data_IF_713590327274
#
_entry.id   IF_713590327274
#
_cell.length_a   1.000
_cell.length_b   1.000
_cell.length_c   1.000
_cell.angle_alpha   90.00
_cell.angle_beta   90.00
_cell.angle_gamma   90.00
#
_symmetry.space_group_name_H-M   'P 1'
#
loop_
_entity.id
_entity.type
_entity.pdbx_description
1 polymer ?
#
# COMPACT_ATOMS: atom_id res chain seq x y z
N UNK A 1 -29.24 -9.59 -19.02
CA UNK A 1 -28.06 -10.78 -18.15
C UNK A 1 -27.23 -11.23 -19.00
N UNK A 2 -25.61 -10.65 -18.54
CA UNK A 2 -24.37 -11.13 -19.58
C UNK A 2 -23.90 -11.96 -18.60
N UNK A 3 -23.72 -13.55 -19.23
CA UNK A 3 -23.41 -14.90 -17.99
C UNK A 3 -21.81 -14.63 -17.87
N UNK A 4 -21.62 -15.89 -17.24
CA UNK A 4 -20.10 -16.03 -16.95
C UNK A 4 -18.69 -15.75 -17.97
N UNK A 5 -19.16 -15.82 -19.21
CA UNK A 5 -18.55 -15.34 -20.44
C UNK A 5 -17.46 -14.29 -20.46
N UNK A 6 -17.83 -13.01 -19.74
CA UNK A 6 -17.50 -12.14 -19.03
C UNK A 6 -16.54 -11.81 -18.47
N UNK A 7 -15.30 -12.77 -18.57
CA UNK A 7 -14.07 -12.86 -17.28
C UNK A 7 -13.29 -11.70 -18.17
N UNK A 8 -12.56 -11.06 -17.31
CA UNK A 8 -11.66 -10.37 -17.29
C UNK A 8 -10.88 -9.87 -18.37
N UNK A 9 -10.25 -9.77 -19.39
CA UNK A 9 -9.55 -9.55 -20.52
C UNK A 9 -8.17 -10.00 -20.12
N UNK A 10 -7.54 -11.41 -21.04
CA UNK A 10 -6.68 -11.83 -20.65
C UNK A 10 -5.13 -10.81 -21.20
N UNK A 11 -5.90 -10.05 -22.06
CA UNK A 11 -5.04 -9.09 -22.48
C UNK A 11 -5.51 -8.11 -22.75
N UNK A 12 -4.46 -6.91 -22.78
CA UNK A 12 -4.95 -5.56 -23.39
C UNK A 12 -4.96 -4.57 -22.45
N UNK A 13 -5.08 -3.48 -22.89
CA UNK A 13 -5.40 -2.17 -21.72
C UNK A 13 -6.08 -2.66 -20.73
N UNK A 14 -7.34 -3.06 -20.77
CA UNK A 14 -8.75 -3.42 -19.47
C UNK A 14 -7.85 -4.38 -18.67
N UNK A 15 -6.89 -5.47 -19.13
CA UNK A 15 -6.28 -6.25 -18.10
C UNK A 15 -5.32 -5.64 -17.33
N UNK A 16 -4.36 -4.52 -18.28
CA UNK A 16 -3.73 -4.50 -17.22
C UNK A 16 -3.78 -2.78 -16.39
N UNK A 17 -4.99 -2.45 -16.49
CA UNK A 17 -5.97 -1.92 -15.62
C UNK A 17 -6.24 -2.59 -14.50
N UNK A 18 -6.67 -3.66 -14.74
CA UNK A 18 -7.16 -4.76 -13.77
C UNK A 18 -5.69 -5.10 -13.04
N UNK A 19 -5.08 -5.39 -13.76
CA UNK A 19 -3.41 -5.49 -12.67
C UNK A 19 -3.35 -4.35 -11.73
N UNK A 20 -3.05 -3.51 -12.42
CA UNK A 20 -2.91 -2.07 -11.47
C UNK A 20 -3.97 -2.06 -10.20
N UNK A 21 -4.83 -1.50 -10.78
CA UNK A 21 -5.90 -1.81 -9.34
C UNK A 21 -5.77 -2.94 -8.09
N UNK A 22 -5.65 -4.17 -8.48
CA UNK A 22 -5.67 -5.42 -8.11
C UNK A 22 -4.22 -5.03 -7.38
N UNK A 23 -3.51 -4.74 -8.04
CA UNK A 23 -1.64 -4.97 -7.16
C UNK A 23 -2.02 -3.67 -6.09
N UNK A 24 -2.26 -2.06 -6.81
CA UNK A 24 -2.75 -1.22 -5.43
C UNK A 24 -2.93 -1.38 -4.44
N UNK A 25 -4.23 -2.50 -4.26
CA UNK A 25 -5.13 -2.84 -3.33
C UNK A 25 -4.12 -3.71 -2.56
N UNK A 26 -3.68 -4.74 -3.38
CA UNK A 26 -2.78 -5.98 -2.42
C UNK A 26 -1.74 -4.86 -1.52
N UNK A 27 -1.01 -4.42 -2.54
CA UNK A 27 0.35 -3.48 -2.34
C UNK A 27 1.45 -4.27 -2.65
N UNK A 28 1.36 -4.73 -3.75
CA UNK A 28 2.50 -5.36 -4.95
C UNK A 28 3.00 -3.69 -5.67
N UNK A 29 3.33 -3.17 -5.60
CA UNK A 29 3.61 -1.92 -5.75
C UNK A 29 4.61 -1.98 -6.87
N UNK A 30 5.72 -2.81 -6.74
CA UNK A 30 6.37 -3.46 -7.73
C UNK A 30 5.66 -3.70 -9.18
N UNK A 31 4.22 -4.80 -8.98
CA UNK A 31 3.78 -5.08 -9.88
C UNK A 31 2.56 -4.09 -10.61
N UNK A 32 2.09 -2.93 -10.03
CA UNK A 32 1.88 -1.82 -10.42
C UNK A 32 2.80 -0.77 -11.15
N UNK A 33 3.91 -0.81 -10.91
CA UNK A 33 4.73 0.22 -11.57
C UNK A 33 5.03 -0.31 -12.81
N UNK A 34 5.52 -1.88 -12.90
CA UNK A 34 5.81 -2.49 -14.27
C UNK A 34 4.40 -2.64 -15.04
N UNK A 35 3.12 -2.86 -14.62
CA UNK A 35 1.82 -2.99 -15.60
C UNK A 35 1.79 -1.39 -15.86
N UNK A 36 1.99 -0.39 -15.55
CA UNK A 36 1.75 0.96 -15.69
C UNK A 36 2.75 1.34 -17.02
N UNK A 37 4.04 0.84 -16.54
CA UNK A 37 4.77 1.02 -18.16
C UNK A 37 4.75 0.43 -18.88
N UNK A 38 4.46 -0.85 -18.91
CA UNK A 38 3.59 -1.58 -20.25
C UNK A 38 2.61 -0.83 -21.15
N UNK A 39 1.61 -0.22 -20.29
CA UNK A 39 0.90 0.27 -20.51
C UNK A 39 1.17 1.48 -21.35
N UNK A 40 1.88 2.29 -20.83
CA UNK A 40 2.94 3.55 -22.01
C UNK A 40 3.33 3.32 -22.83
N UNK A 41 4.33 2.07 -23.09
CA UNK A 41 4.71 1.63 -24.10
C UNK A 41 3.77 1.09 -25.36
N UNK A 42 3.11 0.65 -24.88
CA UNK A 42 2.31 -0.34 -25.80
C UNK A 42 0.90 0.04 -26.31
N UNK A 43 -0.23 1.07 -25.87
CA UNK A 43 -0.67 1.68 -26.23
C UNK A 43 -0.72 3.26 -26.27
N UNK A 44 -1.89 3.55 -27.48
CA UNK A 44 -1.83 5.52 -27.21
C UNK A 44 -1.91 5.87 -26.06
N UNK A 45 -1.34 7.13 -25.79
CA UNK A 45 -1.70 7.54 -24.16
C UNK A 45 -2.79 8.24 -24.46
N UNK A 46 -3.53 9.12 -22.97
CA UNK A 46 -4.29 9.78 -22.75
C UNK A 46 -5.89 8.89 -22.89
N UNK A 47 -5.56 7.69 -22.61
CA UNK A 47 -7.24 7.33 -22.38
C UNK A 47 -7.17 7.11 -21.23
N UNK A 48 -8.86 7.09 -20.57
CA UNK A 48 -9.28 6.94 -19.19
C UNK A 48 -8.64 6.15 -17.69
N UNK A 49 -7.94 4.99 -18.74
CA UNK A 49 -6.89 3.81 -18.02
C UNK A 49 -5.47 4.26 -17.82
N UNK A 50 -4.95 5.02 -18.54
CA UNK A 50 -3.95 5.83 -18.63
C UNK A 50 -3.66 6.78 -17.17
N UNK A 51 -4.48 7.80 -17.29
CA UNK A 51 -5.19 8.21 -16.27
C UNK A 51 -4.77 8.12 -15.03
N UNK A 52 -5.99 6.95 -14.95
CA UNK A 52 -6.10 6.16 -12.90
C UNK A 52 -3.94 5.48 -13.56
N UNK A 53 -3.83 5.21 -13.82
CA UNK A 53 -2.82 4.34 -13.41
C UNK A 53 -1.61 5.24 -13.45
N UNK A 54 -1.39 6.60 -14.46
CA UNK A 54 -0.24 7.78 -13.63
C UNK A 54 -0.98 7.96 -12.26
N UNK A 55 -1.75 8.19 -12.02
CA UNK A 55 -2.52 9.01 -10.88
C UNK A 55 -1.72 7.84 -9.60
N UNK A 56 -2.17 6.63 -9.96
CA UNK A 56 -1.64 5.40 -9.08
C UNK A 56 0.06 5.13 -8.96
N UNK A 57 0.67 5.76 -10.22
CA UNK A 57 1.75 5.47 -10.39
C UNK A 57 2.29 7.16 -9.78
N UNK A 58 1.69 8.23 -9.60
CA UNK A 58 2.23 9.40 -8.76
C UNK A 58 2.25 8.81 -7.08
N UNK A 59 0.97 8.02 -6.69
CA UNK A 59 0.62 7.58 -5.47
C UNK A 59 2.15 7.37 -4.61
N UNK A 60 2.45 6.33 -5.23
CA UNK A 60 3.04 5.04 -5.14
C UNK A 60 4.58 5.51 -4.56
N UNK A 61 5.00 6.43 -6.09
CA UNK A 61 6.16 7.53 -5.99
C UNK A 61 6.16 7.95 -5.01
N UNK A 62 5.65 9.09 -4.44
CA UNK A 62 4.85 9.86 -3.06
C UNK A 62 4.97 9.09 -1.97
N UNK A 63 4.84 7.72 -1.87
CA UNK A 63 4.55 6.65 -0.75
C UNK A 63 6.22 6.67 -0.37
N UNK A 64 6.87 6.34 -1.76
CA UNK A 64 8.70 5.33 -1.66
C UNK A 64 9.47 6.83 -1.05
N UNK A 65 8.55 8.40 -1.10
CA UNK A 65 9.88 9.67 -1.12
C UNK A 65 10.27 9.49 -2.24
N UNK A 66 10.01 9.82 -3.44
CA UNK A 66 10.34 10.63 -4.56
C UNK A 66 9.35 11.14 -5.16
N UNK A 67 9.29 12.52 -4.58
CA UNK A 67 8.39 13.39 -4.64
C UNK A 67 8.76 13.91 -6.18
N UNK A 68 9.99 14.01 -6.50
CA UNK A 68 10.16 14.48 -7.94
C UNK A 68 9.30 13.61 -9.19
N UNK A 69 9.91 12.27 -9.21
CA UNK A 69 8.79 11.29 -9.69
C UNK A 69 7.46 11.27 -9.74
N UNK A 70 6.88 11.47 -8.82
CA UNK A 70 5.64 11.47 -8.20
C UNK A 70 5.12 13.08 -9.22
N UNK A 71 5.49 13.89 -8.73
CA UNK A 71 5.26 15.05 -9.51
C UNK A 71 5.01 15.35 -11.17
N UNK A 72 6.03 14.38 -11.21
CA UNK A 72 6.48 14.02 -12.94
C UNK A 72 5.29 13.58 -13.75
N UNK A 73 5.25 12.40 -13.14
CA UNK A 73 3.65 11.32 -13.40
C UNK A 73 2.26 11.95 -13.17
N UNK A 74 2.10 13.09 -12.25
CA UNK A 74 1.06 13.78 -12.09
C UNK A 74 0.95 14.35 -13.41
N UNK A 75 2.13 15.46 -13.56
CA UNK A 75 1.88 16.12 -14.52
C UNK A 75 1.83 15.70 -16.21
N UNK A 76 2.15 14.44 -16.21
CA UNK A 76 1.83 13.71 -17.62
C UNK A 76 0.57 13.69 -17.48
N UNK A 77 -0.59 12.95 -16.25
CA UNK A 77 -1.67 13.20 -16.47
C UNK A 77 -2.26 14.01 -17.06
N UNK A 78 -1.73 15.40 -16.74
CA UNK A 78 -2.24 16.54 -17.45
C UNK A 78 -4.18 17.13 -17.39
N UNK A 79 -4.08 18.14 -17.74
CA UNK A 79 -5.47 19.15 -17.47
C UNK A 79 -6.64 18.49 -18.35
N UNK A 80 -6.33 17.08 -19.44
CA UNK A 80 -7.08 16.14 -20.07
C UNK A 80 -7.91 15.11 -18.98
N UNK A 81 -7.29 15.02 -18.21
CA UNK A 81 -7.53 13.70 -17.01
C UNK A 81 -9.19 14.07 -16.53
N UNK A 82 -9.94 13.12 -16.66
CA UNK A 82 -11.51 13.47 -16.67
C UNK A 82 -11.79 13.20 -15.23
N UNK A 83 -11.01 12.53 -14.16
CA UNK A 83 -10.99 12.24 -13.02
C UNK A 83 -10.77 13.23 -11.95
N UNK A 84 -11.70 14.32 -11.62
CA UNK A 84 -11.40 15.37 -10.66
C UNK A 84 -11.05 14.64 -9.28
N UNK A 85 -11.69 13.83 -8.63
CA UNK A 85 -11.53 13.39 -7.70
C UNK A 85 -10.36 12.55 -7.58
N UNK A 86 -9.75 11.73 -8.31
CA UNK A 86 -8.03 10.91 -8.58
C UNK A 86 -7.04 11.85 -8.63
N UNK A 87 -7.49 12.70 -9.30
CA UNK A 87 -6.72 13.97 -9.09
C UNK A 87 -6.29 14.32 -8.44
N UNK A 88 -7.34 15.05 -7.55
CA UNK A 88 -7.19 15.79 -6.47
C UNK A 88 -6.52 15.02 -4.99
N UNK A 89 -7.25 13.70 -5.14
CA UNK A 89 -6.54 12.93 -3.98
C UNK A 89 -4.77 12.41 -4.25
N UNK A 90 -4.34 12.45 -5.57
CA UNK A 90 -2.80 11.62 -5.70
C UNK A 90 -2.36 13.61 -5.32
N UNK A 91 -2.48 14.65 -6.17
CA UNK A 91 -2.05 15.76 -5.77
C UNK A 91 -2.34 16.19 -4.17
N UNK A 92 -3.43 16.01 -3.28
CA UNK A 92 -3.14 16.15 -2.13
C UNK A 92 -2.26 15.46 -1.52
N UNK A 93 -2.34 13.86 -2.07
CA UNK A 93 -1.32 12.97 -1.61
C UNK A 93 0.31 13.82 -1.21
N UNK A 94 0.68 14.16 -2.45
CA UNK A 94 2.40 14.71 -2.78
C UNK A 94 2.37 16.18 -2.04
N UNK A 95 1.24 16.93 -2.16
CA UNK A 95 1.36 18.01 -1.59
C UNK A 95 1.66 17.84 0.14
N UNK A 96 1.10 17.50 0.72
CA UNK A 96 0.31 16.56 2.50
C UNK A 96 2.58 16.07 2.52
N UNK A 97 2.78 14.99 1.63
CA UNK A 97 3.63 14.03 2.03
C UNK A 97 4.95 15.36 1.69
N UNK A 98 5.17 16.58 0.93
CA UNK A 98 5.79 17.16 0.82
C UNK A 98 6.03 18.72 1.76
N UNK A 99 5.42 18.23 2.94
CA UNK A 99 5.50 19.14 3.89
C UNK A 99 4.85 20.67 3.90
N UNK A 100 3.49 20.14 2.83
CA UNK A 100 2.84 21.65 2.62
C UNK A 100 1.22 21.30 2.72
N UNK A 101 0.71 21.03 4.31
CA UNK A 101 -0.43 20.55 4.36
C UNK A 101 -1.98 21.59 4.47
N UNK A 102 -1.40 23.27 4.29
CA UNK A 102 -2.37 23.80 3.99
C UNK A 102 -3.15 24.01 2.39
N UNK A 103 -1.50 23.75 1.17
CA UNK A 103 -2.06 23.74 0.19
C UNK A 103 -2.59 22.24 -0.33
N UNK A 104 -1.71 21.41 0.11
CA UNK A 104 -2.85 19.89 0.09
C UNK A 104 -4.46 20.15 0.64
N UNK A 105 -4.70 20.53 2.24
CA UNK A 105 -6.13 21.14 1.79
C UNK A 105 -6.98 21.95 1.24
N UNK A 106 -6.59 23.01 0.53
CA UNK A 106 -6.97 23.95 -0.46
C UNK A 106 -7.04 23.24 -1.72
N UNK A 107 -6.15 22.14 -1.75
CA UNK A 107 -6.11 21.82 -3.42
C UNK A 107 -7.24 20.44 -2.99
N UNK A 108 -7.16 19.82 -2.36
CA UNK A 108 -8.48 18.91 -1.78
C UNK A 108 -10.04 19.77 -1.73
N UNK A 109 -10.56 20.99 -1.43
CA UNK A 109 -11.70 21.18 -1.48
C UNK A 109 -11.54 21.34 -2.63
N UNK A 110 -11.08 22.18 -3.72
CA UNK A 110 -11.05 22.58 -4.90
C UNK A 110 -11.41 21.09 -5.73
N UNK A 111 -10.67 20.38 -5.96
CA UNK A 111 -10.59 18.57 -6.35
C UNK A 111 -12.35 18.39 -5.80
N UNK A 112 -12.51 18.78 -4.59
CA UNK A 112 -14.10 18.04 -4.07
C UNK A 112 -15.30 18.99 -4.61
N UNK A 113 -14.82 20.31 -4.82
CA UNK A 113 -16.04 21.07 -6.02
C UNK A 113 -16.04 20.78 -7.53
N UNK A 114 -15.15 20.63 -7.94
CA UNK A 114 -14.89 19.77 -9.79
C UNK A 114 -15.45 18.06 -9.51
N UNK A 115 -14.75 17.42 -8.51
CA UNK A 115 -15.66 15.60 -8.05
C UNK A 115 -16.90 16.14 -7.75
N UNK A 116 -17.41 16.47 -7.15
CA UNK A 116 -18.97 16.73 -6.90
C UNK A 116 -19.85 17.04 -8.07
N UNK A 117 -19.65 18.09 -9.04
CA UNK A 117 -19.98 18.53 -10.74
C UNK A 117 -19.77 17.35 -11.39
N UNK A 118 -18.84 16.50 -11.21
CA UNK A 118 -18.64 15.41 -12.18
C UNK A 118 -19.55 13.84 -11.49
N UNK A 119 -19.88 14.26 -9.81
CA UNK A 119 -20.68 13.23 -9.47
C UNK A 119 -22.24 13.51 -9.19
N UNK A 120 -22.55 14.48 -9.92
CA UNK A 120 -23.99 14.92 -10.23
C UNK A 120 -24.21 14.58 -11.72
N UNK A 121 -23.12 14.41 -13.10
CA UNK A 121 -22.89 13.59 -13.83
C UNK A 121 -22.91 12.36 -13.84
N UNK A 122 -23.19 11.59 -12.89
CA UNK A 122 -22.70 10.21 -12.73
C UNK A 122 -20.72 9.97 -12.66
N UNK A 123 -20.14 10.79 -12.44
CA UNK A 123 -18.89 10.50 -12.77
C UNK A 123 -18.38 10.84 -10.90
N UNK A 124 -18.62 9.09 -10.66
CA UNK A 124 -18.10 8.98 -9.04
C UNK A 124 -16.45 8.20 -8.85
N UNK A 125 -15.90 8.02 -9.76
CA UNK A 125 -14.40 7.72 -9.94
C UNK A 125 -13.53 8.39 -8.87
N UNK A 126 -13.09 7.39 -7.78
CA UNK A 126 -11.77 8.03 -6.61
C UNK A 126 -12.87 8.85 -5.72
N UNK A 127 -13.75 9.30 -5.86
CA UNK A 127 -14.88 9.96 -4.76
C UNK A 127 -14.31 9.60 -3.02
N UNK A 128 -14.74 8.58 -3.29
CA UNK A 128 -14.19 7.82 -1.96
C UNK A 128 -12.63 8.10 -1.11
N UNK A 129 -11.73 7.94 -2.11
CA UNK A 129 -10.77 7.92 -1.94
C UNK A 129 -10.60 9.51 -1.64
N UNK A 130 -10.25 10.37 -2.24
CA UNK A 130 -10.74 11.88 -2.43
C UNK A 130 -11.24 12.25 -1.05
N UNK A 131 -12.55 11.95 -0.19
CA UNK A 131 -13.74 12.56 1.04
C UNK A 131 -12.25 11.88 1.84
N UNK A 132 -12.21 10.57 2.21
CA UNK A 132 -11.08 9.97 3.10
C UNK A 132 -9.99 10.60 3.37
N UNK A 133 -9.13 10.60 2.19
CA UNK A 133 -7.82 11.56 2.34
C UNK A 133 -8.25 12.98 3.21
N UNK A 134 -9.41 13.98 2.47
CA UNK A 134 -9.45 15.01 2.95
C UNK A 134 -10.06 15.30 4.21
N UNK A 135 -11.05 14.07 4.77
CA UNK A 135 -11.18 14.04 6.14
C UNK A 135 -10.00 14.04 7.38
N UNK A 136 -9.38 13.02 6.48
CA UNK A 136 -8.28 12.85 7.99
C UNK A 136 -7.00 14.03 7.57
N UNK A 137 -6.67 14.50 6.87
CA UNK A 137 -6.28 16.23 6.67
C UNK A 137 -6.40 17.34 7.17
N UNK A 138 -8.35 17.35 7.17
CA UNK A 138 -8.62 18.09 7.98
C UNK A 138 -8.89 17.53 9.27
N UNK A 139 -8.70 16.37 9.90
CA UNK A 139 -8.65 15.95 11.19
C UNK A 139 -7.33 16.41 12.05
N UNK A 140 -6.02 15.84 10.92
CA UNK A 140 -5.05 16.24 11.75
C UNK A 140 -4.77 18.10 11.53
N UNK A 141 -5.31 18.37 10.93
CA UNK A 141 -5.35 20.01 10.92
C UNK A 141 -6.27 20.57 12.20
N UNK A 142 -7.06 19.43 13.37
CA UNK A 142 -8.32 20.12 13.44
C UNK A 142 -9.78 20.65 13.56
N UNK A 143 -9.68 20.64 12.42
CA UNK A 143 -10.74 21.42 11.92
C UNK A 143 -12.10 20.69 11.69
N UNK A 144 -12.60 20.34 13.07
CA UNK A 144 -13.86 19.95 13.38
C UNK A 144 -14.94 20.01 12.44
N UNK A 145 -15.42 20.54 12.13
CA UNK A 145 -16.41 21.50 11.52
C UNK A 145 -15.94 20.78 10.26
N UNK A 146 -14.92 20.91 9.58
CA UNK A 146 -14.58 20.04 8.32
C UNK A 146 -14.99 18.42 8.78
N UNK A 147 -14.57 17.75 8.62
CA UNK A 147 -14.47 16.70 8.94
C UNK A 147 -16.03 16.66 9.08
N UNK A 148 -16.95 17.16 9.77
CA UNK A 148 -18.25 16.84 10.07
C UNK A 148 -19.24 17.08 8.63
N UNK A 149 -18.66 18.30 8.14
CA UNK A 149 -19.12 18.78 6.61
C UNK A 149 -18.71 17.28 5.67
N UNK A 150 -17.74 16.74 5.84
CA UNK A 150 -17.04 15.78 5.21
C UNK A 150 -18.20 14.48 5.27
N UNK A 151 -18.13 14.26 6.60
CA UNK A 151 -19.33 13.57 7.14
C UNK A 151 -20.43 12.96 6.16
N UNK A 152 -20.90 14.30 6.14
CA UNK A 152 -22.51 14.79 5.61
C UNK A 152 -22.63 14.35 4.17
N UNK A 153 -21.18 15.20 3.29
CA UNK A 153 -21.04 14.82 2.22
C UNK A 153 -20.82 13.45 1.51
N UNK A 154 -20.09 12.76 2.54
CA UNK A 154 -19.56 11.35 1.91
C UNK A 154 -21.45 10.49 2.02
N UNK A 155 -22.41 10.74 2.96
CA UNK A 155 -23.20 10.34 3.43
C UNK A 155 -24.74 10.62 2.33
N UNK A 156 -24.76 11.72 1.87
CA UNK A 156 -25.33 12.34 0.80
C UNK A 156 -24.91 11.00 -0.73
N UNK A 157 -23.60 11.06 -1.08
CA UNK A 157 -23.26 10.12 -2.16
C UNK A 157 -23.46 9.23 -2.13
N UNK A 158 -23.35 8.39 -0.49
CA UNK A 158 -23.40 6.65 -0.61
C UNK A 158 -24.82 6.52 -0.66
N UNK A 159 -25.99 7.43 0.14
CA UNK A 159 -27.30 7.46 -0.08
C UNK A 159 -27.48 7.74 -1.83
N UNK A 160 -26.86 8.13 -2.47
CA UNK A 160 -27.09 8.20 -4.14
C UNK A 160 -26.68 7.07 -4.55
N UNK A 161 -25.20 6.75 -4.63
CA UNK A 161 -24.71 6.13 -5.24
C UNK A 161 -24.32 4.46 -5.09
N UNK A 162 -24.73 4.47 -3.79
CA UNK A 162 -24.55 3.06 -2.75
C UNK A 162 -23.01 2.36 -3.23
N UNK A 163 -22.89 1.23 -2.93
CA UNK A 163 -21.98 0.60 -3.17
C UNK A 163 -20.81 0.35 -2.16
N UNK A 164 -19.84 -0.61 -2.01
CA UNK A 164 -18.97 -1.01 -0.94
C UNK A 164 -18.15 0.06 -0.68
N UNK A 165 -17.41 0.78 -2.11
CA UNK A 165 -16.43 1.84 -1.66
C UNK A 165 -17.17 3.07 -0.77
N UNK A 166 -17.97 3.62 -1.36
CA UNK A 166 -18.78 4.74 -0.68
C UNK A 166 -19.40 4.64 1.26
N UNK A 167 -19.83 3.13 1.21
CA UNK A 167 -20.09 2.30 2.69
C UNK A 167 -18.98 2.70 3.42
N UNK A 168 -17.80 1.86 2.85
CA UNK A 168 -16.49 2.13 3.38
C UNK A 168 -16.38 3.68 4.10
N UNK A 169 -15.95 4.54 3.33
CA UNK A 169 -16.38 5.40 3.42
C UNK A 169 -16.95 6.50 4.20
N UNK A 170 -18.08 6.03 4.05
CA UNK A 170 -19.04 6.69 5.27
C UNK A 170 -19.10 5.80 6.60
N UNK A 171 -18.71 4.86 7.12
CA UNK A 171 -18.20 3.83 8.02
C UNK A 171 -17.04 4.85 8.86
N UNK A 172 -15.92 5.01 7.97
CA UNK A 172 -14.63 5.61 8.06
C UNK A 172 -14.62 7.41 8.33
N UNK A 173 -15.29 7.71 7.79
CA UNK A 173 -16.13 9.67 8.49
C UNK A 173 -16.92 9.74 9.22
N UNK A 174 -17.79 8.24 9.51
CA UNK A 174 -18.63 8.45 10.76
C UNK A 174 -17.31 8.14 12.04
N UNK A 175 -16.96 6.98 12.12
CA UNK A 175 -15.77 7.07 13.05
C UNK A 175 -14.72 8.00 13.02
N UNK A 176 -14.36 9.28 12.19
CA UNK A 176 -13.70 10.03 12.28
C UNK A 176 -14.71 11.61 13.08
N UNK A 177 -15.60 11.76 12.54
CA UNK A 177 -16.69 13.08 12.41
C UNK A 177 -17.39 12.67 14.30
N UNK A 178 -17.63 11.68 14.53
CA UNK A 178 -18.44 11.79 15.87
C UNK A 178 -17.66 10.61 16.48
N UNK A 179 -16.13 10.54 16.37
CA UNK A 179 -15.69 9.30 17.48
C UNK A 179 -16.19 7.97 17.87
N UNK A 180 -17.14 7.21 16.78
CA UNK A 180 -17.61 6.07 16.81
C UNK A 180 -16.57 5.14 16.37
N UNK A 181 -16.22 4.47 17.24
CA UNK A 181 -15.33 3.14 17.37
C UNK A 181 -16.13 2.26 16.90
N UNK A 182 -17.27 1.97 17.00
CA UNK A 182 -17.99 1.04 16.24
C UNK A 182 -18.25 0.77 14.86
N UNK A 183 -18.00 2.22 14.34
CA UNK A 183 -18.47 2.42 13.06
C UNK A 183 -16.73 2.72 12.48
N UNK A 184 -15.83 3.26 13.18
CA UNK A 184 -14.22 2.69 12.25
C UNK A 184 -14.05 1.50 12.56
N UNK A 185 -14.34 0.34 13.12
CA UNK A 185 -13.65 -0.81 13.63
C UNK A 185 -14.41 -1.76 12.51
N UNK A 186 -15.82 -1.21 12.10
CA UNK A 186 -16.70 -2.02 11.32
C UNK A 186 -15.86 -2.33 9.68
N UNK A 187 -15.19 -0.50 9.97
CA UNK A 187 -14.86 -0.35 8.18
C UNK A 187 -13.32 -1.17 8.24
N UNK A 188 -12.63 -1.45 9.31
CA UNK A 188 -11.66 -2.53 9.36
C UNK A 188 -11.84 -4.06 8.89
N UNK A 189 -12.97 -4.39 9.70
CA UNK A 189 -13.23 -5.94 9.89
C UNK A 189 -13.53 -6.09 7.82
N UNK A 190 -14.70 -4.84 7.34
CA UNK A 190 -14.96 -5.12 6.22
C UNK A 190 -13.78 -4.77 5.21
N UNK A 191 -12.75 -3.82 5.27
CA UNK A 191 -11.68 -4.07 4.58
C UNK A 191 -10.64 -5.41 4.27
N UNK A 192 -10.53 -5.66 5.76
CA UNK A 192 -9.24 -7.02 5.76
C UNK A 192 -10.32 -8.31 5.27
N UNK A 193 -11.30 -8.47 4.69
CA UNK A 193 -11.88 -9.42 4.26
C UNK A 193 -11.82 -9.37 2.66
N UNK A 194 -11.70 -7.78 1.93
CA UNK A 194 -11.56 -7.76 1.24
C UNK A 194 -9.96 -7.41 0.34
N UNK A 195 -8.82 -7.65 0.81
CA UNK A 195 -7.61 -7.71 1.01
C UNK A 195 -7.04 -6.11 -0.04
N UNK A 196 -8.03 -4.91 0.62
CA UNK A 196 -7.65 -3.85 0.39
C UNK A 196 -6.70 -3.20 1.42
N UNK A 197 -5.06 -3.44 1.20
CA UNK A 197 -4.29 -3.18 2.38
C UNK A 197 -4.03 -1.37 2.72
N UNK A 198 -3.99 -0.57 1.02
CA UNK A 198 -4.29 0.72 0.97
C UNK A 198 -5.30 1.44 1.85
N UNK A 199 -6.27 1.21 1.77
CA UNK A 199 -7.54 1.60 2.55
C UNK A 199 -7.69 0.81 3.85
N UNK A 200 -7.19 -0.35 3.93
CA UNK A 200 -7.32 -0.88 5.57
C UNK A 200 -6.18 -0.01 6.38
N UNK A 201 -5.31 0.15 6.01
CA UNK A 201 -4.15 1.28 6.65
C UNK A 201 -5.21 2.88 6.75
N UNK A 202 -5.69 3.44 6.54
CA UNK A 202 -6.17 4.27 6.18
C UNK A 202 -7.52 4.26 7.64
N UNK A 203 -8.27 2.97 7.49
CA UNK A 203 -8.88 2.75 8.36
C UNK A 203 -8.79 2.40 10.05
N UNK A 204 -7.09 1.73 9.87
CA UNK A 204 -6.71 1.17 11.29
C UNK A 204 -6.49 2.65 12.05
N UNK A 205 -5.78 3.68 10.65
CA UNK A 205 -5.15 4.96 11.46
C UNK A 205 -6.31 5.58 12.10
N UNK A 206 -7.83 5.66 11.75
CA UNK A 206 -8.90 5.95 12.17
C UNK A 206 -9.81 5.90 13.00
N UNK A 207 -9.21 4.48 13.62
CA UNK A 207 -9.99 3.24 14.40
C UNK A 207 -8.92 4.04 15.87
N UNK A 208 -7.55 4.26 15.61
CA UNK A 208 -6.60 4.37 16.39
C UNK A 208 -6.84 5.44 16.98
N UNK A 209 -7.58 6.54 16.32
CA UNK A 209 -7.49 7.79 16.70
C UNK A 209 -8.86 7.83 17.53
N UNK A 210 -9.72 6.61 17.41
CA UNK A 210 -10.74 6.84 18.26
C UNK A 210 -10.97 6.02 19.18
N UNK A 211 -9.98 5.05 19.18
CA UNK A 211 -10.28 3.73 19.89
C UNK A 211 -9.78 4.27 21.19
N UNK A 212 -10.26 3.45 22.51
CA UNK A 212 -9.27 3.91 23.75
C UNK A 212 -8.07 3.03 24.11
N UNK A 213 -7.54 1.85 23.34
CA UNK A 213 -6.43 1.18 22.89
C UNK A 213 -6.14 1.37 21.99
N UNK A 214 -5.27 2.39 21.65
CA UNK A 214 -4.77 2.66 19.62
C UNK A 214 -3.74 1.26 19.42
N UNK A 215 -3.15 1.02 20.25
CA UNK A 215 -2.08 -0.16 20.00
C UNK A 215 -2.19 -1.01 18.93
N UNK A 216 -3.31 -2.12 18.50
CA UNK A 216 -3.43 -3.01 18.08
C UNK A 216 -3.74 -2.39 16.53
N UNK A 217 -4.14 -1.15 16.28
CA UNK A 217 -4.58 -0.37 15.17
C UNK A 217 -3.43 0.24 14.36
N UNK A 218 -2.36 0.82 15.52
CA UNK A 218 -1.30 1.33 14.93
C UNK A 218 -0.28 0.40 14.59
N UNK A 219 -0.31 -0.69 15.06
CA UNK A 219 0.43 -1.92 14.99
C UNK A 219 0.23 -2.60 13.52
N UNK A 220 -1.55 -2.64 13.42
CA UNK A 220 -1.76 -3.03 11.89
C UNK A 220 -1.23 -2.04 11.05
N UNK A 221 -1.76 -1.01 11.38
CA UNK A 221 -1.36 -0.02 10.06
C UNK A 221 0.26 0.16 9.57
N UNK A 222 1.12 0.05 10.33
CA UNK A 222 2.87 0.06 10.15
C UNK A 222 3.40 -1.24 9.80
N UNK A 223 2.52 -2.50 10.36
CA UNK A 223 2.98 -3.27 9.23
C UNK A 223 2.53 -3.67 7.82
N UNK A 224 0.99 -2.96 7.96
CA UNK A 224 0.90 -2.85 6.21
C UNK A 224 2.02 -1.62 5.58
N UNK A 225 2.52 -0.67 6.12
CA UNK A 225 2.61 0.39 5.74
C UNK A 225 3.91 -0.36 5.34
N UNK A 226 4.73 -1.15 6.34
CA UNK A 226 5.76 -1.76 5.74
C UNK A 226 6.09 -3.13 4.64
N UNK A 227 4.48 -3.55 4.76
CA UNK A 227 4.39 -4.29 3.11
C UNK A 227 4.51 -3.53 2.19
N UNK A 228 3.72 -2.78 2.44
CA UNK A 228 3.39 -1.60 0.53
C UNK A 228 5.24 -1.01 0.49
N UNK A 229 5.94 -1.00 1.40
CA UNK A 229 7.26 0.05 0.69
C UNK A 229 7.08 1.29 1.09
N UNK A 230 6.29 1.70 2.39
CA UNK A 230 5.80 3.37 2.00
C UNK A 230 6.44 3.42 3.26
N UNK A 231 7.90 4.12 2.65
CA UNK A 231 8.70 4.71 3.84
C UNK A 231 8.72 5.64 4.55
N UNK A 232 7.97 6.86 4.14
CA UNK A 232 7.48 8.06 4.37
C UNK A 232 6.05 7.98 5.18
N UNK A 233 5.31 6.84 4.53
CA UNK A 233 4.02 6.50 5.55
C UNK A 233 4.38 5.94 6.84
N UNK A 234 5.45 4.98 7.20
CA UNK A 234 6.19 4.81 8.36
C UNK A 234 6.44 5.79 8.82
N UNK A 235 7.60 6.38 8.36
CA UNK A 235 7.97 7.21 9.45
C UNK A 235 6.62 8.55 10.09
N UNK A 236 5.53 8.69 9.19
CA UNK A 236 4.32 9.11 9.98
C UNK A 236 3.71 8.53 10.57
N UNK A 237 3.46 7.38 10.65
CA UNK A 237 2.74 6.41 11.52
C UNK A 237 3.98 5.70 12.61
N UNK A 238 4.99 6.06 12.96
CA UNK A 238 5.79 5.97 13.88
C UNK A 238 5.69 7.66 14.91
N UNK A 239 5.67 8.07 13.98
CA UNK A 239 5.33 9.56 14.87
C UNK A 239 3.86 9.67 15.65
N UNK A 240 2.85 9.19 15.01
CA UNK A 240 1.88 8.94 16.20
C UNK A 240 1.78 7.99 16.98
N UNK A 241 2.43 6.78 16.72
CA UNK A 241 2.70 5.85 17.66
C UNK A 241 3.43 6.64 18.83
N UNK A 242 4.26 7.24 18.59
CA UNK A 242 4.81 8.03 19.99
C UNK A 242 4.42 8.74 20.46
N UNK A 243 3.35 10.04 19.74
CA UNK A 243 2.27 10.20 20.45
C UNK A 243 1.30 9.80 20.91
N UNK A 244 0.86 8.72 20.48
CA UNK A 244 0.41 7.38 21.92
C UNK A 244 1.12 6.86 22.84
N UNK A 245 2.34 7.09 22.84
CA UNK A 245 3.02 5.99 23.72
C UNK A 245 2.73 4.51 23.43
N UNK A 246 2.76 4.44 22.12
CA UNK A 246 2.65 2.88 21.46
C UNK A 246 4.23 2.81 20.64
N UNK A 247 5.42 1.97 21.35
CA UNK A 247 6.36 1.38 20.79
C UNK A 247 5.85 0.28 19.66
N UNK A 248 6.52 0.49 18.19
CA UNK A 248 6.79 0.35 17.32
C UNK A 248 7.41 -1.18 17.36
N UNK A 249 6.35 -2.50 16.81
CA UNK A 249 6.17 -3.81 16.88
C UNK A 249 8.17 -4.03 16.93
N UNK A 250 8.41 -4.54 17.65
CA UNK A 250 9.89 -5.41 17.55
C UNK A 250 9.46 -7.05 17.29
N UNK A 251 9.98 -6.63 15.59
CA UNK A 251 9.97 -7.81 15.12
C UNK A 251 11.11 -8.94 15.98
N UNK A 252 10.49 -9.86 17.27
CA UNK A 252 11.18 -11.02 17.38
C UNK A 252 11.01 -11.38 16.23
N UNK A 253 12.35 -12.09 15.47
CA UNK A 253 12.33 -12.88 14.29
C UNK A 253 11.60 -14.47 14.62
N UNK A 254 10.14 -14.05 13.81
CA UNK A 254 9.15 -14.81 13.69
C UNK A 254 8.59 -14.84 12.78
N UNK A 255 8.96 -14.40 11.88
CA UNK A 255 8.82 -14.96 10.35
C UNK A 255 9.65 -15.97 10.18
N UNK A 256 8.55 -16.41 9.68
CA UNK A 256 9.24 -18.24 8.52
C UNK A 256 9.59 -17.41 7.40
N UNK A 257 9.39 -16.64 7.10
CA UNK A 257 10.47 -15.72 5.55
C UNK A 257 11.78 -16.02 6.04
N UNK A 258 12.71 -15.92 5.10
CA UNK A 258 14.07 -16.13 5.02
C UNK A 258 14.81 -14.82 4.50
N UNK A 259 15.33 -14.36 5.71
CA UNK A 259 16.08 -12.77 4.91
C UNK A 259 17.13 -13.08 4.29
N UNK A 260 17.59 -11.86 3.62
CA UNK A 260 18.16 -12.06 2.46
C UNK A 260 19.20 -12.54 2.26
N UNK A 261 20.15 -12.23 4.16
CA UNK A 261 21.43 -12.42 4.22
C UNK A 261 21.36 -14.53 4.06
N UNK A 262 19.99 -14.85 5.36
CA UNK A 262 20.22 -16.03 5.37
C UNK A 262 19.21 -16.95 3.88
N UNK A 263 18.88 -16.15 3.00
CA UNK A 263 18.68 -16.99 1.63
C UNK A 263 20.20 -16.66 0.89
N UNK A 264 21.15 -15.64 1.15
CA UNK A 264 22.34 -16.03 0.29
C UNK A 264 23.30 -16.69 0.85
N UNK A 265 23.35 -17.45 2.03
CA UNK A 265 24.08 -18.26 2.74
C UNK A 265 23.82 -19.44 2.82
N UNK A 266 22.14 -19.93 2.15
CA UNK A 266 21.13 -20.83 1.48
C UNK A 266 22.13 -21.00 -0.31
N UNK A 267 21.95 -20.34 -0.99
CA UNK A 267 22.53 -20.49 -2.31
C UNK A 267 24.07 -20.88 -2.43
N UNK A 268 24.86 -20.09 -1.07
CA UNK A 268 26.15 -20.63 -0.95
C UNK A 268 26.55 -22.22 -0.23
N UNK A 269 25.41 -22.14 0.50
CA UNK A 269 25.30 -23.99 0.78
C UNK A 269 25.45 -24.82 -0.50
N UNK A 270 24.38 -24.33 -1.77
CA UNK A 270 23.78 -25.35 -2.52
C UNK A 270 25.15 -25.30 -3.74
N UNK A 271 26.15 -24.52 -3.18
CA UNK A 271 27.33 -24.10 -4.21
C UNK A 271 28.36 -25.21 -3.44
N UNK A 272 28.19 -25.94 -2.68
CA UNK A 272 28.99 -26.63 -1.74
C UNK A 272 29.99 -25.45 -1.03
N UNK A 273 30.11 -24.30 -0.57
CA UNK A 273 30.97 -23.90 -0.10
C UNK A 273 31.23 -24.30 1.69
N UNK A 274 32.00 -24.14 2.18
CA UNK A 274 32.72 -24.03 3.78
C UNK A 274 32.48 -22.96 4.57
N UNK A 275 32.06 -23.36 5.94
CA UNK A 275 31.43 -21.82 6.64
C UNK A 275 32.48 -21.16 6.60
N UNK A 276 33.85 -21.19 6.70
CA UNK A 276 34.88 -20.37 6.19
C UNK A 276 34.89 -20.01 4.70
N UNK A 277 34.86 -20.72 3.84
CA UNK A 277 34.22 -19.96 2.20
C UNK A 277 33.00 -19.24 2.05
N UNK A 278 32.00 -19.18 3.12
CA UNK A 278 30.84 -18.46 2.89
C UNK A 278 31.12 -17.77 4.13
N UNK A 279 31.39 -17.03 4.99
CA UNK A 279 32.65 -16.43 5.77
C UNK A 279 33.31 -15.41 5.40
N UNK A 280 33.78 -15.60 4.06
CA UNK A 280 34.77 -14.92 3.30
C UNK A 280 33.78 -13.77 2.65
N UNK A 281 32.86 -15.00 1.85
CA UNK A 281 31.77 -14.36 0.67
C UNK A 281 30.46 -13.59 1.09
N UNK A 282 30.25 -13.41 2.46
CA UNK A 282 29.23 -12.61 3.44
C UNK A 282 30.08 -11.96 4.30
N UNK A 283 31.16 -11.61 4.58
CA UNK A 283 32.31 -10.65 5.55
C UNK A 283 31.54 -10.79 6.83
N UNK A 284 31.72 -12.13 7.32
CA UNK A 284 31.57 -12.56 8.45
C UNK A 284 32.57 -13.41 9.17
N UNK A 285 32.45 -14.00 10.44
CA UNK A 285 33.36 -14.51 10.98
C UNK A 285 32.64 -16.08 11.12
N UNK A 286 33.25 -17.16 11.14
CA UNK A 286 33.07 -18.43 10.33
C UNK A 286 31.67 -18.52 12.24
N UNK A 287 32.11 -18.21 13.14
CA UNK A 287 31.14 -18.51 14.10
C UNK A 287 29.86 -17.62 13.98
N UNK A 288 30.09 -16.87 13.05
CA UNK A 288 28.59 -15.93 12.86
C UNK A 288 28.00 -16.91 11.46
N UNK A 289 28.71 -17.55 10.81
CA UNK A 289 27.61 -18.20 9.90
C UNK A 289 27.25 -19.88 10.43
N UNK A 290 28.03 -20.03 11.39
CA UNK A 290 27.11 -21.29 12.57
C UNK A 290 26.47 -20.92 12.95
N UNK A 291 26.06 -19.38 13.34
CA UNK A 291 24.69 -18.93 14.24
C UNK A 291 23.70 -18.84 13.10
N UNK A 292 24.38 -18.53 12.11
CA UNK A 292 23.15 -18.08 11.09
C UNK A 292 22.62 -19.99 10.60
N UNK A 293 23.43 -20.77 10.76
CA UNK A 293 23.27 -22.54 10.44
C UNK A 293 22.26 -22.62 11.55
N UNK A 294 22.69 -22.42 12.54
CA UNK A 294 21.59 -23.04 13.54
C UNK A 294 20.23 -22.24 13.82
N UNK A 295 20.13 -20.96 13.39
CA UNK A 295 18.79 -20.34 13.23
C UNK A 295 17.89 -21.03 11.60
N UNK A 296 18.76 -21.01 10.69
CA UNK A 296 17.87 -21.90 9.43
C UNK A 296 17.54 -22.69 9.47
N UNK A 297 18.23 -23.88 10.51
CA UNK A 297 17.93 -25.16 10.67
C UNK A 297 16.58 -24.69 11.64
N UNK A 298 16.33 -24.01 12.91
CA UNK A 298 15.38 -23.74 13.05
C UNK A 298 14.09 -23.06 12.46
N UNK A 299 14.47 -22.45 11.73
CA UNK A 299 13.26 -21.67 10.70
C UNK A 299 12.85 -22.58 9.86
N UNK A 300 13.63 -23.53 9.15
CA UNK A 300 13.46 -24.25 7.86
C UNK A 300 12.58 -25.80 8.38
N UNK A 301 13.11 -26.20 9.56
CA UNK A 301 12.96 -27.65 10.08
C UNK A 301 13.73 -28.46 9.81
N UNK A 302 14.85 -27.87 8.93
CA UNK A 302 15.72 -28.69 8.04
C UNK A 302 16.57 -29.30 9.68
N UNK A 303 16.92 -30.71 9.33
CA UNK A 303 17.93 -31.34 10.62
C UNK A 303 19.81 -31.09 10.14
N UNK A 304 19.89 -31.03 9.00
CA UNK A 304 21.36 -30.55 8.47
C UNK A 304 21.42 -30.10 7.69
N UNK A 305 22.65 -29.94 6.91
CA UNK A 305 23.55 -28.28 5.95
C UNK A 305 23.07 -29.45 4.92
N UNK A 306 22.81 -30.68 4.23
CA UNK A 306 22.17 -31.73 3.58
C UNK A 306 21.03 -31.59 3.61
N UNK A 307 20.26 -31.39 4.29
CA UNK A 307 18.64 -31.47 4.23
C UNK A 307 18.16 -30.20 3.80
N UNK A 308 19.50 -29.16 4.13
CA UNK A 308 18.45 -27.93 4.03
C UNK A 308 19.09 -27.10 2.83
N UNK A 309 20.15 -27.65 2.15
CA UNK A 309 20.51 -27.87 0.49
C UNK A 309 19.05 -27.78 -0.55
N UNK A 310 19.10 -29.68 0.22
CA UNK A 310 18.08 -30.79 -0.83
C UNK A 310 16.83 -29.64 -0.70
N UNK A 311 15.87 -29.49 0.30
CA UNK A 311 15.14 -28.75 0.81
C UNK A 311 15.03 -27.26 -0.26
N UNK A 312 15.74 -27.03 -0.50
CA UNK A 312 16.18 -25.67 -1.08
C UNK A 312 16.23 -26.35 -2.48
N UNK A 313 16.72 -27.18 -3.38
CA UNK A 313 16.66 -27.20 -4.56
C UNK A 313 15.43 -28.32 -5.36
N UNK A 314 15.00 -28.74 -3.94
CA UNK A 314 13.27 -28.81 -4.63
C UNK A 314 12.22 -28.01 -4.66
N UNK A 315 12.79 -26.47 -3.98
CA UNK A 315 12.12 -25.74 -4.12
C UNK A 315 10.83 -25.26 -2.87
N UNK A 316 10.97 -26.36 -1.77
CA UNK A 316 10.60 -26.66 -0.59
C UNK A 316 10.55 -25.50 0.26
N UNK A 317 11.95 -24.20 0.45
CA UNK A 317 12.21 -23.28 0.71
C UNK A 317 11.73 -22.21 -0.24
N UNK A 318 11.08 -20.84 0.21
CA UNK A 318 10.42 -19.92 -0.15
C UNK A 318 11.66 -18.80 -0.74
N UNK A 319 12.30 -19.14 -1.77
CA UNK A 319 13.70 -17.79 -1.79
C UNK A 319 13.62 -17.12 -2.41
N UNK A 320 13.42 -15.50 -2.24
CA UNK A 320 13.10 -14.27 -3.28
C UNK A 320 14.64 -14.35 -3.97
N UNK A 321 14.22 -14.68 -5.67
CA UNK A 321 15.18 -14.33 -6.26
C UNK A 321 16.57 -14.35 -6.55
N UNK A 322 16.94 -15.45 -6.74
CA UNK A 322 18.20 -16.05 -7.10
C UNK A 322 18.43 -16.19 -8.20
N UNK A 323 19.09 -15.82 -9.37
CA UNK A 323 19.21 -16.24 -10.73
C UNK A 323 20.22 -16.98 -10.57
N UNK A 324 19.46 -17.88 -11.79
CA UNK A 324 20.38 -19.67 -12.01
C UNK A 324 21.73 -19.27 -12.72
N UNK A 325 22.44 -18.00 -12.88
CA UNK A 325 23.41 -18.17 -14.07
C UNK A 325 24.45 -17.90 -13.84
N UNK A 326 25.44 -19.00 -13.75
CA UNK A 326 26.75 -19.15 -12.78
C UNK A 326 27.49 -20.15 -13.40
N UNK A 327 28.06 -20.87 -14.38
CA UNK A 327 27.75 -21.97 -14.71
C UNK A 327 27.99 -21.58 -16.59
N UNK A 328 29.00 -21.38 -17.44
CA UNK A 328 30.44 -21.65 -17.32
C UNK A 328 31.33 -20.22 -17.86
#
# INVERSE_FOLDING_TARGET
MLGDDYGTPDAGPLAIYHRVITGYHRGEWADVLSAARALELSWPPHTPIHHLSRLLVAEIRGCEGDPGLATQWLAISGPTCPFPAMWGWAEMGLLSRSGRPLEALAAGWRAYELAADAAERGNVVGLHWLLVRLALLECEAGNEDKVLELRALTRKWYERFGGRRLQMADLMLGGLAERDFASAHAAVEALRAHDNQSELLRACLIASAVAEEPRPWLHEAYDIAKRLGGDQLRMTIKARMRECGVTPPRHRAASQELSDIEQRVIALIQRGLTNRQIAVSVRVSEKTVESYLTRLFAKTGCRSRLDLATASLEGRLALAGYDRSGTA
#
